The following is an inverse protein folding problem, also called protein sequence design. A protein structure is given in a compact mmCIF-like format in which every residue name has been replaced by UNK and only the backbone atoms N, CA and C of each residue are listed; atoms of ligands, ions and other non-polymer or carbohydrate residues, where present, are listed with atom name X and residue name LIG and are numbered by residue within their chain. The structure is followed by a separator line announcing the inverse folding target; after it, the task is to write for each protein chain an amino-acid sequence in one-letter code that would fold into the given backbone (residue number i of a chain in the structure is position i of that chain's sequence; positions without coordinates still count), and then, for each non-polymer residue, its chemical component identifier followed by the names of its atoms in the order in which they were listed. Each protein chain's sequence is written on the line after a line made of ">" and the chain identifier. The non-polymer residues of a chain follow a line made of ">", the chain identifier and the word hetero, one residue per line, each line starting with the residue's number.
data_IF_282973781673
#
_entry.id   IF_282973781673
#
_cell.length_a   1.000
_cell.length_b   1.000
_cell.length_c   1.000
_cell.angle_alpha   90.00
_cell.angle_beta   90.00
_cell.angle_gamma   90.00
#
_symmetry.space_group_name_H-M   'P 1'
#
loop_
_entity.id
_entity.type
_entity.pdbx_description
1 polymer ?
#
# COMPACT_ATOMS: atom_id res chain seq x y z
N UNK A 1 -0.85 -7.06 21.42
CA UNK A 1 -1.02 -8.33 20.44
C UNK A 1 -1.88 -9.95 21.28
N UNK A 2 -2.68 -9.85 20.73
CA UNK A 2 -4.39 -10.13 20.98
C UNK A 2 -4.35 -11.63 20.82
N UNK A 3 -4.77 -12.69 21.96
CA UNK A 3 -4.70 -14.15 22.01
C UNK A 3 -6.58 -14.46 21.80
N UNK A 4 -7.17 -13.18 22.03
CA UNK A 4 -8.61 -13.77 21.76
C UNK A 4 -9.23 -12.67 21.02
N UNK A 5 -9.02 -11.68 21.00
CA UNK A 5 -9.53 -10.21 19.96
C UNK A 5 -8.98 -9.98 18.49
N UNK A 6 -10.06 -10.11 17.08
CA UNK A 6 -9.17 -9.73 16.03
C UNK A 6 -9.01 -8.81 16.03
N UNK A 7 -7.39 -8.06 15.50
CA UNK A 7 -7.32 -6.35 15.47
C UNK A 7 -8.39 -5.79 13.94
N UNK A 8 -8.63 -4.61 14.22
CA UNK A 8 -9.84 -3.88 13.48
C UNK A 8 -8.82 -3.78 12.17
N UNK A 9 -9.52 -4.13 11.01
CA UNK A 9 -8.81 -4.35 9.51
C UNK A 9 -8.47 -2.59 9.30
N UNK A 10 -7.36 -1.96 9.46
CA UNK A 10 -6.83 -0.34 8.41
C UNK A 10 -7.75 -0.20 7.03
N UNK A 11 -8.47 0.47 7.11
CA UNK A 11 -8.85 1.38 6.32
C UNK A 11 -7.40 1.80 5.08
N UNK A 12 -7.24 1.60 3.83
CA UNK A 12 -6.40 2.04 2.72
C UNK A 12 -6.74 3.26 2.25
N UNK A 13 -6.77 3.83 1.74
CA UNK A 13 -7.13 5.12 0.81
C UNK A 13 -6.82 4.41 -0.22
N UNK A 14 -7.37 4.70 -1.50
CA UNK A 14 -7.52 4.31 -3.04
C UNK A 14 -5.82 5.11 -3.63
N UNK A 15 -5.43 4.55 -4.60
CA UNK A 15 -4.11 5.32 -4.89
C UNK A 15 -4.61 6.70 -6.06
N UNK A 16 -3.83 7.77 -6.16
CA UNK A 16 -4.65 8.96 -6.50
C UNK A 16 -4.50 8.67 -8.08
N UNK A 17 -3.44 8.06 -8.77
CA UNK A 17 -3.71 8.05 -10.00
C UNK A 17 -3.90 7.25 -10.65
N UNK A 18 -4.51 5.89 -10.08
CA UNK A 18 -5.59 4.62 -10.71
C UNK A 18 -6.64 4.53 -10.15
N UNK A 19 -6.99 5.40 -8.65
CA UNK A 19 -8.13 5.28 -8.03
C UNK A 19 -8.07 3.72 -7.32
N UNK A 20 -7.03 3.05 -7.08
CA UNK A 20 -7.65 1.94 -7.11
C UNK A 20 -7.02 1.24 -5.67
N UNK A 21 -7.83 0.52 -4.94
CA UNK A 21 -7.61 0.25 -3.60
C UNK A 21 -6.48 -0.81 -3.22
N UNK A 22 -6.66 -1.95 -4.59
CA UNK A 22 -5.64 -3.30 -4.87
C UNK A 22 -4.58 -2.38 -4.86
N UNK A 23 -3.94 -1.83 -6.28
CA UNK A 23 -2.93 -1.15 -6.04
C UNK A 23 -1.68 -0.33 -4.52
N UNK A 24 -2.94 0.40 -4.12
CA UNK A 24 -2.42 0.87 -2.92
C UNK A 24 -1.88 -0.13 -1.93
N UNK A 25 -2.34 -0.95 -2.15
CA UNK A 25 -2.25 -2.08 -1.05
C UNK A 25 -0.73 -2.98 -1.40
N UNK A 26 -0.68 -2.99 -2.59
CA UNK A 26 0.42 -3.45 -3.50
C UNK A 26 1.86 -2.11 -3.36
N UNK A 27 1.48 -1.40 -3.49
CA UNK A 27 2.70 -0.10 -3.29
C UNK A 27 2.78 -0.20 -1.71
N UNK A 28 2.26 -0.20 -0.93
CA UNK A 28 2.60 -0.59 0.41
C UNK A 28 3.31 -1.96 1.07
N UNK A 29 3.22 -3.07 0.52
CA UNK A 29 3.85 -4.40 0.62
C UNK A 29 4.84 -4.12 -0.24
N UNK A 30 5.64 -3.37 -1.39
CA UNK A 30 6.78 -3.31 -1.58
C UNK A 30 7.54 -1.88 -0.71
N UNK A 31 6.95 -1.20 -0.34
CA UNK A 31 7.65 -0.08 0.67
C UNK A 31 8.42 -0.30 1.79
N UNK A 32 9.76 -0.09 1.21
CA UNK A 32 10.85 -0.57 2.52
C UNK A 32 11.37 0.34 3.23
N UNK A 33 11.03 0.60 4.43
CA UNK A 33 11.48 1.46 5.93
C UNK A 33 10.75 3.00 5.83
N UNK A 34 9.84 2.70 5.04
CA UNK A 34 8.45 3.89 5.31
C UNK A 34 8.57 4.14 3.82
N UNK A 35 9.60 4.66 2.75
CA UNK A 35 9.86 5.15 1.35
C UNK A 35 8.74 5.18 0.61
N UNK A 36 7.38 5.59 0.93
CA UNK A 36 6.26 5.75 0.13
C UNK A 36 6.43 6.00 -1.37
N UNK A 37 7.19 7.74 -2.11
CA UNK A 37 7.56 8.22 -2.76
C UNK A 37 8.32 7.18 -3.85
N UNK A 38 9.33 6.76 -3.09
CA UNK A 38 10.04 5.62 -3.85
C UNK A 38 9.38 4.33 -4.29
N UNK A 39 8.57 4.20 -3.59
CA UNK A 39 7.76 2.44 -3.39
C UNK A 39 7.23 2.52 -5.11
N UNK A 40 6.30 3.95 -4.98
CA UNK A 40 5.45 4.34 -5.85
C UNK A 40 5.59 4.63 -7.52
N UNK A 41 7.35 5.22 -7.28
CA UNK A 41 8.14 5.85 -8.75
C UNK A 41 8.43 4.21 -9.09
N UNK A 42 8.88 3.34 -8.25
CA UNK A 42 9.19 1.60 -8.96
C UNK A 42 8.08 1.51 -9.54
N UNK A 43 6.92 1.46 -8.52
CA UNK A 43 5.47 0.55 -9.09
C UNK A 43 5.59 1.25 -10.44
N UNK A 44 5.30 2.42 -10.64
CA UNK A 44 4.81 3.27 -11.92
C UNK A 44 5.48 3.01 -12.74
N UNK A 45 6.71 3.33 -13.11
CA UNK A 45 8.27 2.71 -13.27
C UNK A 45 7.82 1.96 -14.65
N UNK A 46 7.43 0.39 -13.09
CA UNK A 46 7.25 -1.11 -14.43
C UNK A 46 6.23 -0.98 -14.95
N UNK A 47 5.37 -0.17 -14.92
CA UNK A 47 3.95 0.25 -16.45
C UNK A 47 3.99 0.61 -17.37
N UNK A 48 5.12 1.37 -17.33
CA UNK A 48 6.06 1.96 -18.83
C UNK A 48 6.84 0.95 -18.63
#
# INVERSE_FOLDING_TARGET
>A
MSRRHAAEKRVILPDMKYNSILLSRFINNIMKEGKKALAEKIVYSAFN
#
